data_IF_242793952165
#
_entry.id   IF_242793952165
#
_cell.length_a   1.000
_cell.length_b   1.000
_cell.length_c   1.000
_cell.angle_alpha   90.00
_cell.angle_beta   90.00
_cell.angle_gamma   90.00
#
_symmetry.space_group_name_H-M   'P 1'
#
loop_
_entity.id
_entity.type
_entity.pdbx_description
1 polymer ?
#
# COMPACT_ATOMS: atom_id res chain seq x y z
N UNK A 1 0.03 -54.89 16.45
CA UNK A 1 0.03 -56.26 15.29
C UNK A 1 1.05 -56.34 14.22
N UNK A 2 1.48 -55.38 13.32
CA UNK A 2 2.45 -55.17 12.45
C UNK A 2 3.51 -56.02 12.97
N UNK A 3 4.74 -55.25 14.09
CA UNK A 3 5.22 -55.50 14.80
C UNK A 3 5.80 -56.75 15.16
N UNK A 4 4.86 -57.41 15.95
CA UNK A 4 4.52 -59.33 16.17
C UNK A 4 4.37 -59.64 15.00
N UNK A 5 3.95 -59.74 13.79
CA UNK A 5 4.23 -60.46 12.74
C UNK A 5 5.44 -60.57 12.05
N UNK A 6 5.63 -59.14 11.80
CA UNK A 6 7.70 -59.27 11.55
C UNK A 6 8.38 -59.79 12.27
N UNK A 7 8.36 -59.51 13.51
CA UNK A 7 9.47 -60.70 14.84
C UNK A 7 8.72 -62.10 14.41
N UNK A 8 7.43 -62.38 14.17
CA UNK A 8 7.49 -63.89 14.05
C UNK A 8 8.01 -64.49 13.35
N UNK A 9 7.77 -64.40 11.71
CA UNK A 9 7.94 -64.53 10.66
C UNK A 9 9.91 -64.26 10.81
N UNK A 10 10.54 -63.44 11.34
CA UNK A 10 11.68 -63.25 11.50
C UNK A 10 12.15 -64.51 12.27
N UNK A 11 11.70 -64.77 13.48
CA UNK A 11 12.16 -65.81 14.46
C UNK A 11 11.82 -67.15 13.32
N UNK A 12 11.12 -67.40 12.57
CA UNK A 12 10.83 -68.63 11.71
C UNK A 12 12.09 -68.56 10.69
N UNK A 13 12.64 -67.51 10.18
CA UNK A 13 13.65 -67.55 9.12
C UNK A 13 14.71 -67.72 10.19
N UNK A 14 15.30 -67.33 10.76
CA UNK A 14 16.30 -67.73 12.05
C UNK A 14 16.46 -69.03 12.15
N UNK A 15 15.34 -69.68 12.47
CA UNK A 15 15.23 -71.21 13.17
C UNK A 15 15.67 -72.05 11.94
N UNK A 16 15.27 -71.54 10.19
CA UNK A 16 15.51 -72.37 9.35
C UNK A 16 17.08 -72.16 8.58
N UNK A 17 17.64 -71.13 9.46
CA UNK A 17 19.20 -71.00 9.15
C UNK A 17 19.24 -70.54 7.74
N UNK A 18 18.42 -69.55 7.22
CA UNK A 18 18.07 -68.70 6.38
C UNK A 18 19.06 -67.26 6.54
N UNK A 19 18.70 -66.55 7.97
CA UNK A 19 19.22 -65.65 8.37
C UNK A 19 19.49 -65.26 9.48
N UNK A 20 20.72 -64.16 9.97
CA UNK A 20 20.70 -63.77 10.97
C UNK A 20 19.92 -62.98 12.04
N UNK A 21 19.71 -63.18 13.22
CA UNK A 21 19.23 -62.26 14.24
C UNK A 21 19.24 -60.77 13.69
N UNK A 22 20.86 -60.74 13.63
CA UNK A 22 20.94 -59.08 13.19
C UNK A 22 20.69 -58.76 11.90
N UNK A 23 20.46 -59.57 11.15
CA UNK A 23 20.05 -59.04 9.42
C UNK A 23 18.22 -58.63 9.80
N UNK A 24 18.06 -59.78 10.47
CA UNK A 24 15.90 -59.67 10.60
C UNK A 24 16.21 -58.18 11.62
N UNK A 25 16.62 -58.12 12.54
CA UNK A 25 16.05 -56.61 13.58
C UNK A 25 16.65 -55.41 12.54
N UNK A 26 18.06 -55.67 11.53
CA UNK A 26 18.18 -54.30 11.43
C UNK A 26 17.44 -54.09 9.92
N UNK A 27 16.55 -55.21 9.08
CA UNK A 27 15.82 -54.84 8.00
C UNK A 27 14.28 -54.33 9.38
N UNK A 28 13.98 -54.57 10.11
CA UNK A 28 12.97 -54.32 10.51
C UNK A 28 12.84 -52.64 10.74
N UNK A 29 13.83 -52.22 12.10
CA UNK A 29 14.15 -51.05 12.45
C UNK A 29 14.27 -49.83 11.30
N UNK A 30 14.83 -51.13 10.08
CA UNK A 30 15.26 -49.89 9.14
C UNK A 30 13.65 -49.52 8.46
N UNK A 31 12.79 -50.29 8.21
CA UNK A 31 11.74 -50.23 7.83
C UNK A 31 10.52 -48.75 8.69
N UNK A 32 10.68 -49.10 10.21
CA UNK A 32 10.35 -48.06 11.08
C UNK A 32 10.77 -47.05 10.94
N UNK A 33 12.00 -46.56 10.71
CA UNK A 33 12.74 -45.88 10.39
C UNK A 33 12.23 -45.01 9.41
N UNK A 34 11.88 -45.34 8.09
CA UNK A 34 12.10 -45.09 7.23
C UNK A 34 10.08 -44.52 6.95
N UNK A 35 9.51 -45.45 7.75
CA UNK A 35 7.70 -45.26 7.97
C UNK A 35 7.79 -44.10 9.20
N UNK A 36 8.38 -43.64 10.05
CA UNK A 36 8.61 -42.70 10.70
C UNK A 36 8.86 -41.41 9.69
N UNK A 37 10.05 -41.45 9.23
CA UNK A 37 10.45 -40.11 8.07
C UNK A 37 8.97 -39.76 7.49
N UNK A 38 8.76 -40.77 6.31
CA UNK A 38 7.60 -40.55 5.83
C UNK A 38 6.58 -39.71 6.28
N UNK A 39 5.85 -40.16 7.61
CA UNK A 39 4.95 -39.93 8.39
C UNK A 39 5.35 -38.07 8.97
N UNK A 40 6.37 -37.65 9.43
CA UNK A 40 7.28 -36.62 9.30
C UNK A 40 6.91 -35.62 8.36
N UNK A 41 7.85 -36.20 7.33
CA UNK A 41 7.36 -35.53 5.99
C UNK A 41 6.09 -35.17 5.69
N UNK A 42 5.06 -36.23 5.79
CA UNK A 42 3.75 -35.82 5.21
C UNK A 42 2.89 -34.61 5.96
N UNK A 43 3.13 -34.90 7.62
CA UNK A 43 3.19 -33.51 8.40
C UNK A 43 3.13 -32.42 8.05
N UNK A 44 4.08 -32.28 7.38
CA UNK A 44 4.57 -30.74 6.20
C UNK A 44 3.89 -29.97 5.03
N UNK A 45 2.98 -31.30 4.32
CA UNK A 45 2.40 -31.12 3.39
C UNK A 45 1.31 -30.22 3.00
N UNK A 46 0.42 -29.75 4.18
CA UNK A 46 -0.68 -28.69 4.38
C UNK A 46 -0.24 -27.28 4.60
N UNK A 47 1.19 -27.34 5.34
CA UNK A 47 1.58 -26.03 5.42
C UNK A 47 2.59 -25.95 3.99
N UNK A 48 3.22 -26.58 3.02
CA UNK A 48 3.70 -26.53 1.91
C UNK A 48 2.47 -25.54 0.96
N UNK A 49 1.54 -26.63 0.89
CA UNK A 49 -0.25 -26.29 -0.27
C UNK A 49 -0.09 -24.43 0.75
N UNK A 50 -0.43 -23.85 1.87
CA UNK A 50 -0.52 -22.66 2.41
C UNK A 50 0.51 -21.98 2.30
N UNK A 51 1.56 -22.45 2.18
CA UNK A 51 2.51 -21.54 1.45
C UNK A 51 2.81 -20.79 -0.06
N UNK A 52 2.14 -22.18 -0.68
CA UNK A 52 1.96 -22.12 -2.10
C UNK A 52 1.13 -20.82 -2.37
N UNK A 53 -0.35 -21.17 -1.81
CA UNK A 53 -1.52 -20.37 -2.03
C UNK A 53 -0.79 -19.05 -1.75
N UNK A 54 -0.30 -18.96 -0.10
CA UNK A 54 0.25 -17.30 0.05
C UNK A 54 0.97 -16.63 -0.82
N UNK A 55 2.10 -17.35 -1.33
CA UNK A 55 3.06 -16.66 -2.77
C UNK A 55 2.06 -16.40 -3.74
N UNK A 56 1.23 -16.94 -4.05
CA UNK A 56 0.61 -16.98 -5.27
C UNK A 56 -0.03 -15.76 -5.03
N UNK A 57 -0.83 -15.26 -3.55
CA UNK A 57 -1.54 -14.01 -3.81
C UNK A 57 -0.27 -12.66 -3.89
N UNK A 58 0.81 -13.22 -3.01
CA UNK A 58 1.57 -12.19 -3.22
C UNK A 58 2.27 -12.09 -4.18
N UNK A 59 2.73 -12.93 -5.27
CA UNK A 59 3.17 -12.56 -6.92
C UNK A 59 1.98 -11.89 -7.86
N UNK A 60 0.58 -12.55 -7.28
CA UNK A 60 -0.52 -11.69 -7.86
C UNK A 60 -0.50 -10.36 -7.85
N UNK A 61 -0.35 -9.86 -6.66
CA UNK A 61 -0.60 -8.28 -6.07
C UNK A 61 0.86 -7.67 -6.79
N UNK A 62 2.11 -8.40 -6.91
CA UNK A 62 3.90 -7.79 -7.64
C UNK A 62 3.18 -7.38 -8.93
N UNK A 63 2.67 -8.87 -9.66
CA UNK A 63 2.79 -8.38 -11.24
C UNK A 63 1.40 -7.57 -11.70
N UNK A 64 0.46 -6.49 -11.13
CA UNK A 64 -0.53 -6.19 -10.95
C UNK A 64 -0.16 -4.81 -11.72
N UNK A 65 -0.25 -4.57 -12.70
CA UNK A 65 0.57 -3.09 -13.22
C UNK A 65 -0.63 -2.18 -13.02
N UNK A 66 -0.69 -1.04 -12.45
CA UNK A 66 -1.99 0.04 -12.20
C UNK A 66 -2.02 0.78 -13.62
N UNK A 67 -3.31 1.30 -13.81
CA UNK A 67 -4.11 1.87 -14.94
C UNK A 67 -2.95 3.24 -14.84
N UNK A 68 -3.16 3.92 -13.64
CA UNK A 68 -2.40 5.02 -13.42
C UNK A 68 -0.91 4.60 -12.90
N UNK A 69 0.06 4.62 -13.59
CA UNK A 69 1.49 4.27 -12.92
C UNK A 69 2.48 5.59 -12.03
N UNK A 70 2.03 6.04 -10.94
CA UNK A 70 2.76 7.08 -10.03
C UNK A 70 4.45 6.94 -10.12
N UNK A 71 4.80 5.51 -10.59
CA UNK A 71 6.47 5.70 -10.65
C UNK A 71 7.21 5.74 -11.95
N UNK A 72 5.94 5.61 -13.31
CA UNK A 72 6.38 5.77 -14.40
C UNK A 72 6.91 7.26 -14.88
N UNK A 73 8.30 7.31 -15.65
CA UNK A 73 8.38 8.46 -15.89
C UNK A 73 8.07 8.74 -17.57
N UNK A 74 7.05 8.29 -17.96
CA UNK A 74 6.57 8.29 -18.97
C UNK A 74 5.44 9.81 -18.92
N UNK A 75 5.08 10.22 -20.03
CA UNK A 75 4.32 11.65 -20.46
C UNK A 75 4.86 12.78 -20.24
N UNK A 76 3.99 13.98 -20.61
CA UNK A 76 5.12 15.32 -21.27
C UNK A 76 5.52 15.86 -20.09
N UNK A 77 6.22 16.63 -20.03
CA UNK A 77 6.58 17.78 -18.40
C UNK A 77 6.87 18.92 -19.10
N UNK A 78 5.81 19.70 -19.65
CA UNK A 78 5.94 20.91 -20.35
C UNK A 78 5.86 22.03 -19.24
N UNK A 79 6.22 23.50 -18.87
CA UNK A 79 5.98 24.46 -18.14
C UNK A 79 4.03 24.28 -18.13
N UNK A 80 4.15 24.66 -16.85
CA UNK A 80 2.40 24.23 -16.11
C UNK A 80 2.18 25.86 -15.90
N UNK A 81 1.34 26.24 -16.59
CA UNK A 81 0.56 27.94 -16.07
C UNK A 81 -0.40 27.75 -15.15
N UNK A 82 -0.85 27.11 -15.38
CA UNK A 82 -2.12 26.17 -14.37
C UNK A 82 -3.81 27.23 -14.49
N UNK A 83 -3.75 26.72 -15.85
CA UNK A 83 -5.12 26.98 -16.94
C UNK A 83 -5.47 25.68 -16.44
N UNK A 84 -6.96 25.24 -16.08
CA UNK A 84 -7.68 23.85 -15.69
C UNK A 84 -9.01 23.74 -16.60
N UNK A 85 -9.32 22.80 -17.58
CA UNK A 85 -10.36 22.76 -18.16
C UNK A 85 -10.94 21.27 -18.23
N UNK A 86 -12.36 21.17 -17.65
CA UNK A 86 -13.28 19.81 -18.21
C UNK A 86 -14.13 20.05 -18.71
N UNK A 87 -14.00 18.86 -20.16
CA UNK A 87 -14.88 19.32 -21.24
C UNK A 87 -15.57 17.78 -21.38
N UNK A 88 -16.98 17.92 -21.19
CA UNK A 88 -17.74 17.12 -21.29
C UNK A 88 -17.94 15.45 -20.62
N UNK A 89 -16.99 16.60 -19.15
CA UNK A 89 -16.96 15.23 -18.57
C UNK A 89 -17.96 14.03 -18.13
N UNK A 90 -17.76 13.46 -18.11
CA UNK A 90 -18.62 11.61 -17.78
C UNK A 90 -17.50 11.31 -16.44
N UNK A 91 -18.19 10.46 -15.61
CA UNK A 91 -17.60 9.40 -14.37
C UNK A 91 -18.27 8.92 -13.40
N UNK A 92 -17.85 7.47 -13.73
CA UNK A 92 -18.65 6.92 -12.41
C UNK A 92 -17.22 6.56 -11.50
N UNK A 93 -17.32 6.20 -10.54
CA UNK A 93 -16.50 5.61 -9.13
C UNK A 93 -15.93 3.75 -10.13
N UNK A 94 -15.15 3.23 -9.98
CA UNK A 94 -14.71 1.63 -10.44
C UNK A 94 -15.92 0.73 -9.38
N UNK A 95 -15.98 0.98 -8.19
CA UNK A 95 -17.01 0.52 -7.09
C UNK A 95 -18.76 0.62 -7.36
N UNK A 96 -18.55 1.78 -8.21
CA UNK A 96 -20.19 1.85 -8.45
C UNK A 96 -20.39 1.66 -9.63
N UNK A 97 -20.09 1.10 -10.99
CA UNK A 97 -19.71 1.79 -12.52
C UNK A 97 -21.11 2.08 -13.17
N UNK A 98 -22.36 1.55 -12.25
CA UNK A 98 -23.47 2.16 -12.83
C UNK A 98 -24.46 3.31 -12.45
N UNK A 99 -23.65 4.00 -11.71
CA UNK A 99 -23.91 5.24 -10.79
C UNK A 99 -23.11 6.52 -11.52
N UNK A 100 -23.42 7.01 -12.69
CA UNK A 100 -22.64 8.64 -13.03
C UNK A 100 -22.37 9.29 -12.14
N UNK A 101 -21.65 9.73 -11.62
CA UNK A 101 -21.60 11.04 -10.97
C UNK A 101 -21.21 12.48 -11.55
N UNK A 102 -20.39 12.73 -12.15
CA UNK A 102 -20.50 13.61 -13.10
C UNK A 102 -21.00 12.97 -14.58
N UNK A 103 -22.05 13.79 -15.39
CA UNK A 103 -22.56 13.81 -16.48
C UNK A 103 -23.06 14.69 -17.36
N UNK A 104 -21.64 15.11 -18.40
CA UNK A 104 -21.15 15.73 -19.06
C UNK A 104 -21.08 17.57 -18.68
N UNK A 105 -20.04 17.06 -17.72
CA UNK A 105 -19.25 18.49 -16.77
C UNK A 105 -18.44 19.43 -17.52
N UNK A 106 -18.88 20.66 -17.45
CA UNK A 106 -18.17 21.93 -18.51
C UNK A 106 -17.50 22.45 -17.20
N UNK A 107 -16.25 22.88 -17.18
CA UNK A 107 -15.65 23.72 -16.31
C UNK A 107 -14.25 24.30 -16.40
N UNK A 108 -14.09 25.51 -16.36
CA UNK A 108 -12.96 26.36 -16.60
C UNK A 108 -12.50 26.75 -15.60
N UNK A 109 -11.21 26.92 -15.21
CA UNK A 109 -10.48 27.98 -14.29
C UNK A 109 -9.23 27.99 -14.72
N UNK A 110 -8.85 29.82 -14.81
CA UNK A 110 -8.11 30.27 -15.17
C UNK A 110 -6.97 30.52 -14.16
N UNK A 111 -5.67 30.80 -14.94
CA UNK A 111 -4.63 30.87 -13.92
C UNK A 111 -4.79 32.13 -13.29
N UNK A 112 -4.30 31.85 -11.31
CA UNK A 112 -5.01 33.13 -11.02
C UNK A 112 -5.86 33.45 -10.69
N UNK A 113 -7.00 32.45 -10.87
CA UNK A 113 -8.31 32.68 -10.50
C UNK A 113 -8.65 31.41 -9.60
N UNK A 114 -8.85 32.33 -8.13
CA UNK A 114 -9.98 31.04 -7.54
C UNK A 114 -11.31 30.66 -7.86
N UNK A 115 -11.66 29.88 -7.71
CA UNK A 115 -13.11 28.81 -8.14
C UNK A 115 -13.28 27.90 -7.21
N UNK A 116 -14.77 28.59 -6.82
CA UNK A 116 -15.50 27.76 -5.83
C UNK A 116 -16.32 26.63 -6.22
N UNK A 117 -16.56 25.45 -5.73
CA UNK A 117 -17.48 24.48 -6.14
C UNK A 117 -18.42 23.80 -5.69
N UNK A 118 -19.76 25.04 -5.17
CA UNK A 118 -20.93 24.26 -4.57
C UNK A 118 -22.01 23.42 -4.79
N UNK A 119 -23.18 23.07 -3.91
CA UNK A 119 -24.05 21.89 -4.51
C UNK A 119 -23.69 20.91 -3.20
N UNK A 120 -25.08 20.59 -3.11
CA UNK A 120 -25.67 19.28 -2.12
C UNK A 120 -24.33 18.67 -2.05
N UNK A 121 -24.45 17.49 -1.26
CA UNK A 121 -23.64 16.29 -0.94
C UNK A 121 -23.71 15.20 -1.64
N UNK A 122 -22.35 14.64 -2.36
CA UNK A 122 -23.22 13.58 -3.26
C UNK A 122 -22.83 14.26 -4.81
N UNK A 123 -22.81 15.50 -5.04
CA UNK A 123 -22.78 15.87 -6.24
C UNK A 123 -21.71 16.43 -7.24
N UNK A 124 -20.69 15.07 -6.47
CA UNK A 124 -19.38 15.19 -7.43
C UNK A 124 -18.37 15.93 -7.21
N UNK A 125 -18.63 17.01 -6.17
CA UNK A 125 -17.38 18.20 -6.28
C UNK A 125 -15.86 17.74 -5.71
N UNK A 126 -15.99 16.91 -4.82
CA UNK A 126 -14.54 16.00 -4.35
C UNK A 126 -14.02 14.82 -5.79
N UNK A 127 -15.25 14.80 -6.63
CA UNK A 127 -14.86 14.01 -8.01
C UNK A 127 -14.19 14.53 -9.00
N UNK A 128 -14.63 15.98 -8.95
CA UNK A 128 -13.77 17.35 -9.62
C UNK A 128 -12.39 17.02 -9.71
N UNK A 129 -12.15 17.33 -8.01
CA UNK A 129 -10.58 17.47 -7.69
C UNK A 129 -9.68 16.05 -7.70
N UNK A 130 -10.49 15.27 -7.39
CA UNK A 130 -9.61 13.84 -7.65
C UNK A 130 -9.61 13.50 -9.53
N UNK A 131 -10.46 13.76 -9.92
CA UNK A 131 -9.67 13.75 -11.42
C UNK A 131 -9.06 14.83 -11.83
N UNK A 132 -8.86 15.95 -11.74
CA UNK A 132 -8.05 17.05 -12.01
C UNK A 132 -6.63 16.48 -11.42
N UNK A 133 -6.37 15.50 -10.16
CA UNK A 133 -5.35 15.30 -9.32
C UNK A 133 -5.07 13.44 -9.95
N UNK A 134 -5.83 13.78 -10.83
CA UNK A 134 -5.85 12.07 -11.88
C UNK A 134 -5.38 11.00 -11.00
N UNK A 135 -6.37 10.62 -9.54
CA UNK A 135 -6.30 9.62 -8.98
C UNK A 135 -7.65 8.97 -9.83
N UNK A 136 -8.28 9.51 -10.98
CA UNK A 136 -9.16 8.33 -11.47
C UNK A 136 -9.14 9.54 -13.12
N UNK A 137 -8.99 8.51 -14.01
CA UNK A 137 -9.64 8.82 -15.18
C UNK A 137 -11.14 9.09 -15.75
N UNK A 138 -11.42 10.39 -16.57
CA UNK A 138 -12.83 10.45 -16.52
C UNK A 138 -12.99 8.98 -17.95
N UNK A 139 -14.39 8.90 -18.12
CA UNK A 139 -15.19 7.64 -18.68
C UNK A 139 -14.94 7.78 -20.04
N UNK A 140 -15.68 9.32 -19.86
CA UNK A 140 -15.48 10.22 -21.67
C UNK A 140 -15.29 11.70 -21.55
N UNK A 141 -15.25 12.70 -22.60
CA UNK A 141 -14.75 14.21 -21.95
C UNK A 141 -12.63 13.93 -21.72
N UNK A 142 -12.69 15.28 -21.56
CA UNK A 142 -10.72 15.49 -21.50
C UNK A 142 -10.96 16.32 -20.36
N UNK A 143 -9.47 16.09 -19.34
CA UNK A 143 -9.46 17.28 -18.49
C UNK A 143 -8.45 17.70 -18.65
N UNK A 144 -7.76 18.74 -18.64
CA UNK A 144 -6.93 19.16 -19.17
C UNK A 144 -6.32 20.50 -18.10
N UNK A 145 -5.21 20.77 -18.71
CA UNK A 145 -3.89 21.41 -17.73
C UNK A 145 -3.37 22.24 -18.85
N UNK A 146 -3.92 23.40 -18.61
CA UNK A 146 -3.33 24.23 -19.97
C UNK A 146 -3.85 23.66 -21.34
N UNK A 147 -3.23 23.50 -22.22
CA UNK A 147 -3.37 23.28 -23.72
C UNK A 147 -3.18 21.48 -23.90
N UNK A 148 -2.74 20.85 -22.30
CA UNK A 148 -2.73 18.66 -22.82
C UNK A 148 -3.45 18.23 -21.73
N UNK A 149 -4.04 17.33 -22.59
CA UNK A 149 -4.89 16.49 -21.66
C UNK A 149 -3.68 15.96 -20.61
N UNK A 150 -4.59 15.87 -18.96
CA UNK A 150 -3.74 15.31 -17.94
C UNK A 150 -3.67 13.55 -18.21
N UNK A 151 -4.20 13.17 -19.08
CA UNK A 151 -3.81 11.87 -19.60
C UNK A 151 -1.97 11.41 -20.07
N UNK A 152 -1.96 12.87 -20.78
CA UNK A 152 -0.37 12.47 -22.05
C UNK A 152 0.50 13.41 -20.50
N UNK A 153 0.23 13.71 -19.72
CA UNK A 153 0.93 14.32 -18.54
C UNK A 153 2.00 13.33 -18.08
N UNK A 154 2.91 13.55 -17.35
CA UNK A 154 3.73 12.46 -16.68
C UNK A 154 2.70 12.89 -14.91
N UNK A 155 2.51 12.23 -14.28
CA UNK A 155 1.56 12.20 -12.97
C UNK A 155 2.64 12.95 -12.15
N UNK A 156 3.42 12.17 -12.04
CA UNK A 156 4.06 12.80 -10.93
C UNK A 156 5.16 14.80 -11.33
N UNK A 157 5.42 14.84 -12.27
CA UNK A 157 5.16 15.82 -12.43
C UNK A 157 3.89 16.84 -12.36
N UNK A 158 2.58 16.83 -12.33
CA UNK A 158 1.53 17.35 -12.52
C UNK A 158 1.51 17.50 -10.86
N UNK A 159 1.81 16.38 -9.93
CA UNK A 159 1.16 16.58 -8.30
C UNK A 159 2.26 17.35 -7.79
N UNK A 160 3.71 17.17 -8.17
CA UNK A 160 4.71 17.98 -7.56
C UNK A 160 4.25 19.73 -7.77
N UNK A 161 3.46 19.95 -8.58
CA UNK A 161 2.60 21.57 -8.94
C UNK A 161 1.75 21.79 -8.28
N UNK A 162 0.98 20.67 -7.09
CA UNK A 162 -0.42 20.66 -6.80
C UNK A 162 -0.30 20.82 -5.66
N UNK A 163 -1.13 21.12 -4.76
CA UNK A 163 -0.99 21.38 -3.18
C UNK A 163 -2.68 20.41 -2.83
N UNK A 164 -2.83 19.48 -2.37
CA UNK A 164 -4.41 19.22 -1.49
C UNK A 164 -4.06 19.31 0.03
N UNK A 165 -5.82 19.93 -0.21
CA UNK A 165 -6.02 20.07 1.27
C UNK A 165 -6.65 19.08 1.86
N UNK A 166 -6.52 17.90 2.17
CA UNK A 166 -7.87 17.31 2.88
C UNK A 166 -9.12 17.75 3.52
N UNK A 167 -10.55 17.45 3.51
CA UNK A 167 -11.52 17.77 4.50
C UNK A 167 -10.99 17.42 6.16
N UNK A 168 -10.48 16.06 6.19
CA UNK A 168 -9.45 15.18 7.31
C UNK A 168 -7.84 15.64 6.77
N UNK A 169 -7.13 16.29 7.86
CA UNK A 169 -6.01 16.09 7.33
C UNK A 169 -5.08 14.84 7.95
N UNK A 170 -4.66 14.33 7.44
CA UNK A 170 -3.32 13.34 7.83
C UNK A 170 -2.07 13.66 7.90
N UNK A 171 -1.90 13.31 9.63
CA UNK A 171 -0.17 13.40 10.03
C UNK A 171 0.29 12.00 9.96
N UNK A 172 1.52 11.91 10.41
CA UNK A 172 2.63 10.66 10.28
C UNK A 172 2.94 10.51 11.28
N UNK A 173 3.39 9.49 12.21
CA UNK A 173 4.11 9.25 12.96
C UNK A 173 5.19 9.78 13.02
N UNK A 174 5.72 10.73 13.35
CA UNK A 174 6.77 11.93 12.83
C UNK A 174 6.82 12.53 13.72
N UNK A 175 8.24 13.81 13.76
CA UNK A 175 7.89 15.19 14.20
C UNK A 175 7.08 16.08 12.96
N UNK A 176 6.37 17.15 14.56
CA UNK A 176 6.08 18.62 12.99
C UNK A 176 6.89 18.58 11.90
N UNK A 177 8.23 19.07 12.22
CA UNK A 177 9.05 19.55 11.44
C UNK A 177 9.20 18.26 10.29
N UNK A 178 9.18 17.09 10.19
CA UNK A 178 9.24 15.34 9.31
C UNK A 178 7.95 15.89 8.27
N UNK A 179 7.01 16.31 8.96
CA UNK A 179 5.27 16.04 8.42
C UNK A 179 5.72 17.51 7.61
N UNK A 180 6.00 18.34 8.17
CA UNK A 180 5.88 19.76 6.91
C UNK A 180 6.63 19.18 5.85
N UNK A 181 8.30 18.62 6.12
CA UNK A 181 8.55 18.83 4.67
C UNK A 181 8.26 16.93 3.60
N UNK A 182 7.49 16.43 4.36
CA UNK A 182 6.57 15.34 3.92
C UNK A 182 6.95 15.45 2.63
N UNK A 183 7.45 14.32 1.66
CA UNK A 183 6.61 14.59 0.09
C UNK A 183 7.89 15.74 -0.55
N UNK A 184 8.71 17.11 0.03
CA UNK A 184 9.95 17.79 -0.25
C UNK A 184 10.70 16.87 -0.66
N UNK A 185 12.32 17.58 -1.41
CA UNK A 185 13.55 17.67 -1.62
C UNK A 185 13.92 18.15 -0.36
N UNK A 186 15.05 17.82 0.20
CA UNK A 186 15.86 18.95 1.15
C UNK A 186 15.51 20.30 1.63
N UNK A 187 14.50 20.57 2.34
CA UNK A 187 13.88 22.20 3.00
C UNK A 187 15.06 22.65 3.84
N UNK A 188 15.46 23.82 3.55
CA UNK A 188 15.92 25.07 5.30
C UNK A 188 15.06 24.63 5.89
N UNK A 189 15.75 24.77 7.26
CA UNK A 189 15.12 25.30 8.46
C UNK A 189 13.92 26.53 8.31
N UNK A 190 14.67 27.48 7.82
CA UNK A 190 14.01 28.89 7.80
C UNK A 190 12.92 28.76 6.50
N UNK A 191 12.68 27.70 5.53
CA UNK A 191 11.98 27.69 5.15
C UNK A 191 10.31 26.73 5.96
N UNK A 192 10.83 26.28 6.60
CA UNK A 192 10.10 25.30 7.72
C UNK A 192 9.40 26.48 8.53
N UNK A 193 10.02 27.18 8.97
CA UNK A 193 9.68 28.07 10.22
C UNK A 193 8.83 28.94 9.47
N UNK A 194 8.80 29.76 8.14
CA UNK A 194 8.13 30.41 7.31
C UNK A 194 6.89 29.91 6.36
N UNK A 195 6.89 28.49 6.22
CA UNK A 195 6.05 27.90 5.93
C UNK A 195 5.21 27.51 7.20
N UNK A 196 4.95 27.18 8.56
CA UNK A 196 4.67 27.14 9.75
C UNK A 196 3.79 28.50 9.98
N UNK A 197 4.52 29.84 9.53
CA UNK A 197 4.63 31.25 9.86
C UNK A 197 3.03 31.56 8.96
N UNK A 198 2.88 31.31 7.90
CA UNK A 198 2.20 31.20 6.69
C UNK A 198 1.05 30.44 7.10
N UNK A 199 1.03 28.92 7.86
CA UNK A 199 -0.29 28.40 8.45
C UNK A 199 -0.92 28.80 9.67
N UNK A 200 -0.09 29.97 10.15
CA UNK A 200 -0.33 30.20 11.46
C UNK A 200 -0.38 29.27 12.72
N UNK A 201 1.13 28.46 12.49
CA UNK A 201 1.11 27.30 13.88
C UNK A 201 2.26 27.66 14.09
N UNK A 202 3.45 28.72 13.88
CA UNK A 202 4.76 28.81 14.26
C UNK A 202 4.48 28.90 15.72
N UNK A 203 3.97 30.07 16.58
CA UNK A 203 3.84 29.99 18.22
C UNK A 203 3.21 28.86 18.68
N UNK A 204 2.60 27.92 18.01
CA UNK A 204 2.14 26.78 18.50
C UNK A 204 3.17 25.67 18.94
N UNK A 205 4.03 26.10 17.41
CA UNK A 205 4.91 25.09 17.47
C UNK A 205 5.97 25.26 18.82
N UNK A 206 6.89 26.63 18.74
CA UNK A 206 7.60 27.23 19.66
C UNK A 206 6.70 27.00 21.46
N UNK A 207 5.83 27.20 21.58
CA UNK A 207 5.16 26.57 23.05
C UNK A 207 5.45 25.22 23.33
N UNK A 208 5.72 24.56 22.05
CA UNK A 208 5.84 23.22 22.79
C UNK A 208 7.13 22.84 23.34
N UNK A 209 7.13 22.15 24.25
CA UNK A 209 8.71 21.08 24.92
C UNK A 209 9.26 20.37 23.84
N UNK A 210 10.57 20.38 23.39
CA UNK A 210 10.88 19.27 22.60
C UNK A 210 10.59 18.26 22.27
N UNK A 211 10.52 17.51 23.62
CA UNK A 211 9.66 16.57 24.07
C UNK A 211 8.35 15.81 23.17
N UNK A 212 7.63 16.90 23.01
CA UNK A 212 6.03 16.60 22.69
C UNK A 212 6.15 17.40 21.50
N UNK A 213 7.23 17.22 20.45
CA UNK A 213 7.53 17.57 18.74
C UNK A 213 6.76 16.49 18.17
N UNK A 214 6.81 15.04 18.58
CA UNK A 214 6.01 13.72 17.84
C UNK A 214 4.42 13.87 17.67
N UNK A 215 4.13 13.79 16.62
CA UNK A 215 2.22 13.23 16.05
C UNK A 215 2.21 11.97 16.34
N UNK A 216 1.48 11.51 17.35
CA UNK A 216 0.52 10.30 17.42
C UNK A 216 -0.40 9.35 15.94
N UNK A 217 -0.16 7.96 15.91
CA UNK A 217 -0.75 7.62 14.89
C UNK A 217 -1.98 8.12 14.18
N UNK A 218 -3.33 8.87 15.51
CA UNK A 218 -4.54 9.29 15.37
C UNK A 218 -4.52 10.60 15.02
N UNK A 219 -3.31 11.36 14.67
CA UNK A 219 -3.02 12.35 13.54
C UNK A 219 -3.62 13.88 14.59
N UNK A 220 -4.42 13.72 15.15
CA UNK A 220 -4.19 14.79 16.79
C UNK A 220 -4.49 14.95 17.66
N UNK A 221 -2.90 14.01 18.41
CA UNK A 221 -2.40 14.04 19.69
C UNK A 221 -0.96 14.72 19.76
N UNK A 222 -0.28 15.87 19.83
CA UNK A 222 0.96 15.74 20.04
C UNK A 222 1.43 14.72 21.15
N UNK A 223 2.38 13.80 21.14
CA UNK A 223 2.64 13.26 22.30
C UNK A 223 4.31 13.19 22.39
N UNK A 224 4.65 13.46 23.55
CA UNK A 224 6.00 13.22 24.21
C UNK A 224 6.30 11.88 23.73
N UNK A 225 7.98 11.68 23.83
CA UNK A 225 8.69 10.70 22.95
C UNK A 225 7.99 9.37 23.86
N UNK A 226 7.98 8.32 22.98
CA UNK A 226 7.88 6.92 23.71
C UNK A 226 8.70 6.65 25.15
N UNK A 227 8.19 6.60 25.98
CA UNK A 227 9.12 6.42 26.83
C UNK A 227 9.46 4.60 26.81
N UNK A 228 11.01 4.37 26.58
CA UNK A 228 11.42 3.16 26.32
C UNK A 228 10.50 1.92 27.50
N UNK A 229 9.87 0.80 26.64
CA UNK A 229 9.39 -0.13 27.35
C UNK A 229 10.77 -0.85 27.82
N UNK A 230 10.89 -0.92 29.22
CA UNK A 230 12.21 -1.76 29.20
C UNK A 230 11.58 -3.62 28.92
N UNK A 231 12.70 -3.82 28.06
CA UNK A 231 11.95 -5.56 27.87
C UNK A 231 12.20 -6.31 29.01
N UNK A 232 11.54 -7.05 29.56
CA UNK A 232 11.27 -8.38 29.93
C UNK A 232 11.20 -9.31 29.47
#
# INVERSE_FOLDING_TARGET
>A
MNFAIAYAFGLWLIKNGWSTPFTVFQVIEALNMASYSMMTAASYFPEYIRARISAGVMFTMMRRRPKIDNMSHQGEKPDIKGDISLRNVYFSYPARRRALVLQGMNLTAKHGQTVALVGASGCGKSTVIQLVERFYDALCGIVSIDNYDIRDLSIRHIRERMALVGQEPTLFNMTIRENIMYGLDRCSKEEIEYAASLANIHDFIVSLPETQTDIDQSGGGVTAPYADVPSC
#
